data_IF_386988074327
#
_entry.id   IF_386988074327
#
_cell.length_a   1.000
_cell.length_b   1.000
_cell.length_c   1.000
_cell.angle_alpha   90.00
_cell.angle_beta   90.00
_cell.angle_gamma   90.00
#
_symmetry.space_group_name_H-M   'P 1'
#
loop_
_entity.id
_entity.type
_entity.pdbx_description
1 polymer ?
#
# COMPACT_ATOMS: atom_id res chain seq x y z
N UNK A 1 17.42 15.16 -1.84
CA UNK A 1 18.69 14.79 -3.11
C UNK A 1 18.06 14.98 -4.67
N UNK A 2 19.18 15.60 -5.25
CA UNK A 2 19.11 16.17 -6.61
C UNK A 2 18.82 14.68 -7.11
N UNK A 3 17.80 14.91 -8.09
CA UNK A 3 17.50 13.96 -9.58
C UNK A 3 18.70 13.08 -9.87
N UNK A 4 19.93 14.13 -10.02
CA UNK A 4 21.01 13.40 -10.97
C UNK A 4 21.59 12.02 -9.37
N UNK A 5 21.93 12.79 -8.54
CA UNK A 5 22.05 11.81 -6.79
C UNK A 5 21.59 10.71 -7.31
N UNK A 6 20.19 10.39 -7.65
CA UNK A 6 18.67 9.25 -7.25
C UNK A 6 19.25 8.71 -8.41
N UNK A 7 19.24 8.87 -9.71
CA UNK A 7 19.74 8.13 -11.57
C UNK A 7 21.14 7.12 -11.02
N UNK A 8 22.41 8.25 -10.25
CA UNK A 8 23.35 7.63 -10.12
C UNK A 8 23.37 6.34 -9.12
N UNK A 9 22.60 6.72 -8.23
CA UNK A 9 22.23 5.46 -6.86
C UNK A 9 21.74 4.49 -7.28
N UNK A 10 20.82 4.71 -8.61
CA UNK A 10 19.65 3.53 -8.85
C UNK A 10 20.42 2.77 -10.46
N UNK A 11 21.46 3.41 -10.95
CA UNK A 11 22.55 2.63 -11.99
C UNK A 11 23.13 1.50 -11.26
N UNK A 12 24.11 2.62 -10.03
CA UNK A 12 24.99 1.42 -9.48
C UNK A 12 24.03 0.48 -8.78
N UNK A 13 23.14 0.30 -8.48
CA UNK A 13 21.93 -0.44 -7.59
C UNK A 13 22.15 -1.51 -8.48
N UNK A 14 21.36 -1.22 -10.10
CA UNK A 14 21.42 -1.84 -11.06
C UNK A 14 22.33 -2.73 -11.22
N UNK A 15 23.76 -2.26 -11.67
CA UNK A 15 25.40 -2.96 -11.72
C UNK A 15 25.97 -4.01 -11.31
N UNK A 16 25.30 -3.52 -9.58
CA UNK A 16 25.89 -4.38 -8.75
C UNK A 16 24.96 -5.80 -8.71
N UNK A 17 23.27 -5.36 -8.17
CA UNK A 17 22.23 -6.50 -7.90
C UNK A 17 21.39 -7.32 -9.26
N UNK A 18 21.72 -6.40 -10.17
CA UNK A 18 20.69 -7.10 -11.59
C UNK A 18 19.38 -6.65 -11.08
N UNK A 19 18.23 -7.64 -11.29
CA UNK A 19 16.72 -7.29 -10.82
C UNK A 19 16.30 -7.37 -9.75
N UNK A 20 17.60 -7.64 -8.59
CA UNK A 20 17.28 -8.23 -7.11
C UNK A 20 17.87 -6.53 -6.53
N UNK A 21 17.33 -5.12 -6.17
CA UNK A 21 18.29 -4.33 -5.46
C UNK A 21 16.74 -3.87 -5.26
N UNK A 22 17.17 -2.86 -3.85
CA UNK A 22 16.54 -2.06 -3.23
C UNK A 22 17.00 -0.52 -2.91
N UNK A 23 16.51 0.49 -3.46
CA UNK A 23 17.18 1.51 -3.35
C UNK A 23 16.24 2.55 -2.79
N UNK A 24 16.54 2.81 -1.45
CA UNK A 24 15.81 3.91 -0.28
C UNK A 24 16.20 5.36 -0.77
N UNK A 25 15.07 6.14 -1.48
CA UNK A 25 15.44 7.73 -1.33
C UNK A 25 14.21 8.55 -1.08
N UNK A 26 14.92 10.33 -0.35
CA UNK A 26 13.38 11.12 -0.42
C UNK A 26 13.32 11.64 -1.84
N UNK A 27 12.28 12.23 -2.52
CA UNK A 27 11.87 12.45 -3.73
C UNK A 27 10.30 13.23 -3.70
N UNK A 28 9.88 13.42 -4.84
CA UNK A 28 8.83 13.44 -5.74
C UNK A 28 8.03 12.37 -5.79
N UNK A 29 6.52 11.53 -6.25
CA UNK A 29 6.25 10.37 -6.40
C UNK A 29 6.68 10.50 -8.34
N UNK A 30 6.92 11.78 -8.80
CA UNK A 30 7.14 11.85 -10.54
C UNK A 30 8.71 11.45 -10.58
N UNK A 31 9.69 11.79 -9.39
CA UNK A 31 11.14 11.56 -9.28
C UNK A 31 11.12 9.98 -9.35
N UNK A 32 10.60 9.42 -8.43
CA UNK A 32 10.21 8.19 -8.30
C UNK A 32 9.52 7.50 -9.58
N UNK A 33 8.98 7.87 -10.18
CA UNK A 33 8.72 7.20 -11.90
C UNK A 33 9.74 7.17 -12.53
N UNK A 34 10.05 8.14 -12.49
CA UNK A 34 11.19 8.41 -13.75
C UNK A 34 12.40 7.67 -12.99
N UNK A 35 12.80 7.47 -11.93
CA UNK A 35 13.45 6.30 -11.19
C UNK A 35 13.20 4.72 -11.98
N UNK A 36 12.15 4.51 -11.46
CA UNK A 36 11.07 3.13 -11.51
C UNK A 36 11.78 3.15 -13.31
N UNK A 37 10.80 3.64 -13.93
CA UNK A 37 11.13 3.66 -15.96
C UNK A 37 12.83 3.12 -16.57
N UNK A 38 13.40 3.92 -15.53
CA UNK A 38 14.87 3.97 -15.96
C UNK A 38 15.48 2.18 -15.54
N UNK A 39 15.29 2.61 -14.01
CA UNK A 39 15.84 1.15 -13.55
C UNK A 39 15.19 -0.17 -14.25
N UNK A 40 14.60 -0.53 -14.48
CA UNK A 40 13.59 -1.36 -14.83
C UNK A 40 13.99 -1.44 -16.41
N UNK A 41 14.34 -0.67 -17.15
CA UNK A 41 14.90 -0.59 -18.79
C UNK A 41 16.11 -1.18 -18.48
N UNK A 42 17.03 -0.39 -17.84
CA UNK A 42 18.28 -1.06 -17.59
C UNK A 42 18.46 -2.15 -16.93
N UNK A 43 17.25 -2.80 -16.23
CA UNK A 43 16.97 -4.25 -16.59
C UNK A 43 16.48 -5.29 -17.75
N UNK A 44 16.11 -4.58 -18.65
CA UNK A 44 16.19 -5.13 -20.12
C UNK A 44 13.95 -5.37 -19.82
N UNK A 45 13.44 -5.05 -18.70
CA UNK A 45 11.93 -5.43 -18.17
C UNK A 45 11.29 -3.88 -18.42
N UNK A 46 9.91 -4.13 -18.84
CA UNK A 46 9.17 -3.22 -18.87
C UNK A 46 8.32 -2.73 -16.98
N UNK A 47 8.46 -1.66 -16.92
CA UNK A 47 7.75 -1.31 -15.49
C UNK A 47 6.15 -1.75 -15.64
N UNK A 48 5.46 -1.80 -14.54
CA UNK A 48 4.27 -1.97 -14.41
C UNK A 48 3.46 -0.52 -14.77
N UNK A 49 2.40 -0.53 -15.54
CA UNK A 49 1.48 0.34 -15.60
C UNK A 49 0.79 0.52 -14.41
N UNK A 50 0.81 1.72 -13.71
CA UNK A 50 0.92 2.20 -12.57
C UNK A 50 -0.71 3.19 -12.05
N UNK A 51 -0.69 3.77 -13.77
CA UNK A 51 -1.65 4.83 -13.93
C UNK A 51 -3.09 4.58 -13.96
N UNK A 52 -3.84 5.27 -12.99
CA UNK A 52 -4.88 4.93 -12.97
C UNK A 52 -6.22 6.15 -12.79
N UNK A 53 -7.25 6.07 -13.30
CA UNK A 53 -8.49 7.38 -13.58
C UNK A 53 -9.31 6.70 -12.54
N UNK A 54 -9.93 7.59 -11.74
CA UNK A 54 -10.91 7.70 -10.58
C UNK A 54 -12.27 6.65 -11.03
N UNK A 55 -12.93 6.69 -12.36
CA UNK A 55 -13.63 5.52 -13.61
C UNK A 55 -13.00 4.23 -13.36
N UNK A 56 -11.61 3.95 -13.04
CA UNK A 56 -11.00 2.45 -12.80
C UNK A 56 -11.50 2.52 -11.43
N UNK A 57 -11.52 3.28 -10.38
CA UNK A 57 -11.87 2.58 -9.27
C UNK A 57 -13.30 2.09 -9.01
N UNK A 58 -14.56 2.94 -9.57
CA UNK A 58 -15.13 2.75 -9.18
C UNK A 58 -16.10 0.90 -10.36
N UNK A 59 -14.99 0.46 -11.30
CA UNK A 59 -15.04 -0.69 -12.17
C UNK A 59 -14.63 -1.46 -11.03
N UNK A 60 -13.54 -1.40 -10.77
CA UNK A 60 -13.13 -1.88 -9.88
C UNK A 60 -13.95 -2.66 -8.42
N UNK A 61 -14.81 -1.55 -7.83
CA UNK A 61 -15.16 -2.13 -6.86
C UNK A 61 -16.54 -3.01 -7.39
N UNK A 62 -17.15 -2.70 -8.06
CA UNK A 62 -18.34 -3.24 -8.91
C UNK A 62 -17.95 -4.52 -9.23
N UNK A 63 -16.82 -4.81 -9.16
CA UNK A 63 -16.11 -6.30 -10.12
C UNK A 63 -15.67 -6.77 -8.41
N UNK A 64 -15.53 -6.49 -7.47
CA UNK A 64 -14.79 -7.10 -6.09
C UNK A 64 -16.07 -7.36 -5.29
N UNK A 65 -17.55 -6.69 -5.61
CA UNK A 65 -18.55 -6.52 -4.79
C UNK A 65 -18.90 -8.22 -3.89
N UNK A 66 -18.69 -8.90 -3.99
CA UNK A 66 -19.24 -10.15 -4.11
C UNK A 66 -18.16 -11.42 -3.96
N UNK A 67 -16.93 -10.68 -3.90
CA UNK A 67 -15.18 -11.22 -4.04
C UNK A 67 -15.09 -11.08 -2.10
N UNK A 68 -15.59 -12.34 -1.33
CA UNK A 68 -14.78 -11.98 -0.29
C UNK A 68 -13.24 -12.73 0.06
N UNK A 69 -12.17 -12.41 0.70
CA UNK A 69 -11.21 -13.10 1.03
C UNK A 69 -11.07 -13.38 2.50
N UNK A 70 -12.00 -13.49 3.30
CA UNK A 70 -12.66 -14.26 4.26
C UNK A 70 -12.93 -15.45 4.44
N UNK A 71 -11.84 -15.98 4.31
CA UNK A 71 -11.87 -17.60 4.34
C UNK A 71 -11.24 -18.62 5.40
N UNK A 72 -10.56 -17.75 6.32
CA UNK A 72 -9.87 -18.47 7.80
C UNK A 72 -10.43 -17.42 8.98
N UNK A 73 -9.91 -18.58 10.04
CA UNK A 73 -10.32 -18.16 11.54
C UNK A 73 -9.60 -16.59 11.90
N UNK A 74 -7.84 -16.62 11.47
CA UNK A 74 -7.26 -15.34 11.03
C UNK A 74 -8.33 -13.73 10.76
N UNK A 75 -8.37 -14.13 9.14
CA UNK A 75 -9.19 -13.33 8.38
C UNK A 75 -10.66 -12.76 9.24
N UNK A 76 -10.97 -13.91 9.51
CA UNK A 76 -12.76 -13.42 10.50
C UNK A 76 -12.32 -12.39 11.53
N UNK A 77 -11.04 -12.91 12.12
CA UNK A 77 -10.78 -11.91 13.67
C UNK A 77 -10.51 -10.90 13.07
N UNK A 78 -9.53 -10.18 12.04
CA UNK A 78 -8.89 -9.30 11.02
C UNK A 78 -10.54 -8.31 10.79
N UNK A 79 -11.38 -8.85 9.91
CA UNK A 79 -12.51 -8.60 9.63
C UNK A 79 -13.35 -8.29 10.83
N UNK A 80 -13.66 -8.72 11.72
CA UNK A 80 -14.14 -7.93 12.58
C UNK A 80 -14.18 -7.05 13.46
N UNK A 81 -12.61 -7.29 13.09
CA UNK A 81 -11.80 -6.06 14.59
C UNK A 81 -11.59 -4.74 13.97
N UNK A 82 -11.06 -4.73 12.11
CA UNK A 82 -11.07 -3.78 11.07
C UNK A 82 -12.53 -2.77 11.34
N UNK A 83 -13.96 -4.00 11.21
CA UNK A 83 -15.36 -3.16 11.22
C UNK A 83 -15.71 -2.45 12.84
N UNK A 84 -14.96 -3.25 13.53
CA UNK A 84 -15.08 -2.39 14.78
C UNK A 84 -14.43 -1.35 15.01
N UNK A 85 -13.18 -1.30 14.86
CA UNK A 85 -11.93 0.32 14.52
C UNK A 85 -12.81 1.18 13.99
N UNK A 86 -12.51 1.04 12.62
CA UNK A 86 -12.81 2.12 11.60
C UNK A 86 -14.22 2.12 11.61
N UNK A 87 -15.43 1.56 11.96
CA UNK A 87 -16.99 1.93 11.93
C UNK A 87 -17.27 1.66 10.44
N UNK A 88 -16.88 0.35 10.02
CA UNK A 88 -17.15 0.00 8.35
C UNK A 88 -17.77 -1.16 8.27
N UNK A 89 -18.85 -0.60 7.77
CA UNK A 89 -20.24 -1.48 7.89
C UNK A 89 -20.27 -3.29 6.70
N UNK A 90 -19.26 -2.54 5.88
CA UNK A 90 -19.46 -3.50 4.74
C UNK A 90 -17.40 -3.10 4.13
N UNK A 91 -16.60 -3.13 5.18
CA UNK A 91 -14.92 -3.11 4.20
C UNK A 91 -14.78 -3.79 3.27
N UNK A 92 -15.10 -5.16 3.36
CA UNK A 92 -14.86 -5.60 1.70
C UNK A 92 -15.53 -4.74 0.84
N UNK A 93 -15.87 -4.22 0.85
CA UNK A 93 -17.29 -3.28 0.02
C UNK A 93 -16.53 -2.17 -0.71
N UNK A 94 -15.46 -1.71 -1.50
CA UNK A 94 -14.91 -0.49 -1.65
C UNK A 94 -16.03 0.73 -1.52
N UNK A 95 -15.39 1.60 -1.26
CA UNK A 95 -16.10 3.16 -1.23
C UNK A 95 -14.93 4.43 -2.05
N UNK A 96 -15.88 4.63 -3.19
CA UNK A 96 -14.91 5.80 -4.03
C UNK A 96 -14.91 7.16 -3.26
N UNK A 97 -15.69 6.98 -2.43
CA UNK A 97 -15.56 8.64 -1.72
C UNK A 97 -14.97 8.68 -0.14
N UNK A 98 -14.68 7.37 0.14
CA UNK A 98 -14.47 8.05 1.44
C UNK A 98 -13.00 8.06 1.52
N UNK A 99 -12.81 8.86 2.63
CA UNK A 99 -11.41 9.47 3.01
C UNK A 99 -10.57 8.87 3.80
N UNK A 100 -9.34 8.10 3.93
CA UNK A 100 -8.58 7.48 4.12
C UNK A 100 -7.86 8.58 5.18
N UNK A 101 -7.58 8.40 6.71
CA UNK A 101 -7.25 9.25 7.61
C UNK A 101 -6.12 8.44 8.91
N UNK A 102 -5.08 9.04 9.06
CA UNK A 102 -4.08 8.87 9.64
C UNK A 102 -4.13 9.98 10.57
N UNK A 103 -4.41 10.44 11.68
CA UNK A 103 -3.64 11.14 13.16
C UNK A 103 -4.78 12.90 12.46
N UNK A 104 -5.98 12.33 11.84
CA UNK A 104 -6.69 13.58 11.33
C UNK A 104 -5.85 14.36 9.69
N UNK A 105 -4.62 13.67 9.12
CA UNK A 105 -4.33 13.61 8.01
C UNK A 105 -5.04 12.73 6.58
N UNK A 106 -5.58 13.27 5.69
CA UNK A 106 -5.83 12.28 4.62
C UNK A 106 -5.11 11.92 3.96
N UNK A 107 -4.38 10.74 4.12
CA UNK A 107 -3.85 10.00 3.26
C UNK A 107 -4.01 9.67 1.95
N UNK A 108 -5.52 8.87 1.31
CA UNK A 108 -6.53 8.54 0.27
C UNK A 108 -8.37 8.92 0.38
N UNK A 109 -8.17 9.33 -1.14
CA UNK A 109 -9.71 9.94 -1.24
C UNK A 109 -9.74 8.01 -2.11
N UNK A 110 -10.92 7.47 -1.59
CA UNK A 110 -11.37 6.27 -2.11
C UNK A 110 -10.60 4.98 -2.06
N UNK A 111 -11.20 3.94 -1.68
CA UNK A 111 -10.33 2.21 -1.96
C UNK A 111 -11.19 1.55 -2.59
N UNK A 112 -10.60 0.33 -3.30
CA UNK A 112 -11.50 -1.08 -3.78
C UNK A 112 -12.08 -2.11 -2.97
N UNK A 113 -11.58 -2.26 -1.91
CA UNK A 113 -11.71 -2.79 -0.47
C UNK A 113 -10.82 -2.96 0.49
N UNK A 114 -11.24 -3.38 1.68
CA UNK A 114 -10.16 -3.79 2.20
C UNK A 114 -9.86 -5.37 1.74
N UNK A 115 -8.76 -6.09 1.71
CA UNK A 115 -8.24 -7.02 1.82
C UNK A 115 -7.57 -7.82 2.91
N UNK A 116 -8.18 -8.98 3.23
CA UNK A 116 -7.45 -9.89 4.67
C UNK A 116 -7.11 -10.81 3.83
N UNK A 117 -5.49 -10.59 4.14
CA UNK A 117 -4.26 -11.60 3.88
C UNK A 117 -3.87 -12.24 5.38
N UNK A 118 -3.43 -13.15 4.90
CA UNK A 118 -2.60 -13.91 6.26
C UNK A 118 -1.25 -13.03 7.32
N UNK A 119 -1.29 -11.46 6.38
CA UNK A 119 -0.30 -10.68 7.11
C UNK A 119 -1.14 -9.20 8.03
N UNK A 120 -2.75 -9.56 7.59
CA UNK A 120 -3.35 -8.64 8.67
C UNK A 120 -4.01 -7.93 7.41
N UNK A 121 -5.02 -6.70 7.60
CA UNK A 121 -5.66 -6.40 7.00
C UNK A 121 -5.19 -5.13 6.45
N UNK A 122 -5.77 -4.84 4.81
CA UNK A 122 -4.95 -3.71 4.00
C UNK A 122 -6.64 -3.35 3.42
N UNK A 123 -6.36 -1.71 3.12
CA UNK A 123 -6.94 -1.31 1.80
C UNK A 123 -6.72 -1.26 0.89
N UNK A 124 -6.90 -2.15 -0.48
CA UNK A 124 -6.61 -2.10 -1.40
C UNK A 124 -6.91 -0.88 -2.29
N UNK A 125 -6.24 -0.23 -3.27
CA UNK A 125 -6.11 1.41 -3.59
C UNK A 125 -5.54 1.53 -5.15
N UNK A 126 -6.33 2.66 -5.83
CA UNK A 126 -5.56 2.67 -7.28
C UNK A 126 -4.53 3.85 -6.54
N UNK A 127 -3.37 4.23 -7.63
CA UNK A 127 -2.63 4.98 -7.54
C UNK A 127 -3.68 6.84 -7.25
N UNK A 128 -4.79 6.46 -8.29
CA UNK A 128 -5.57 7.99 -8.47
C UNK A 128 -5.87 8.23 -6.97
N UNK A 129 -6.10 7.38 -6.11
CA UNK A 129 -6.69 7.49 -5.15
C UNK A 129 -5.66 8.08 -3.95
N UNK A 130 -4.30 8.34 -4.31
CA UNK A 130 -3.52 8.12 -3.09
C UNK A 130 -3.15 9.95 -2.83
N UNK A 131 -2.89 10.47 -1.83
CA UNK A 131 -2.48 11.80 -2.10
C UNK A 131 -0.79 11.98 -1.65
N UNK A 132 -0.47 11.49 -3.01
CA UNK A 132 1.07 11.72 -2.87
C UNK A 132 1.70 12.20 -2.74
N UNK A 133 1.33 13.85 -2.10
CA UNK A 133 2.20 14.99 -1.30
C UNK A 133 2.95 14.29 -0.18
N UNK A 134 2.18 13.54 0.15
CA UNK A 134 2.13 12.85 1.46
C UNK A 134 3.11 12.35 1.63
N UNK A 135 3.82 11.49 0.74
CA UNK A 135 4.84 10.07 0.41
C UNK A 135 6.04 10.89 -0.56
N UNK A 136 6.95 11.47 0.48
CA UNK A 136 8.04 11.45 0.30
C UNK A 136 9.27 10.61 0.30
N UNK A 137 9.13 9.93 1.18
CA UNK A 137 10.38 8.73 1.53
C UNK A 137 9.83 7.42 0.37
N UNK A 138 10.44 6.45 -0.73
CA UNK A 138 10.49 6.20 -1.11
C UNK A 138 11.31 4.48 -1.04
N UNK A 139 10.96 3.46 -1.44
CA UNK A 139 11.86 2.24 -1.62
C UNK A 139 11.61 1.79 -2.73
N UNK A 140 12.58 1.89 -4.26
CA UNK A 140 12.34 1.68 -5.14
C UNK A 140 12.87 0.12 -5.47
N UNK A 141 12.08 -1.03 -5.78
CA UNK A 141 12.66 -2.71 -6.17
C UNK A 141 12.71 -3.05 -7.42
N UNK A 142 13.64 -3.76 -7.24
CA UNK A 142 13.55 -4.45 -8.64
C UNK A 142 12.78 -5.21 -9.04
N UNK A 143 12.76 -5.44 -10.53
CA UNK A 143 11.73 -6.63 -11.22
C UNK A 143 11.32 -8.15 -10.49
N UNK A 144 12.39 -8.50 -10.05
CA UNK A 144 12.35 -9.81 -9.13
C UNK A 144 11.87 -9.86 -7.65
N UNK A 145 11.05 -8.44 -7.51
CA UNK A 145 10.78 -8.33 -5.72
C UNK A 145 9.15 -7.97 -5.76
N UNK A 146 8.49 -8.08 -4.94
CA UNK A 146 7.08 -8.02 -5.11
C UNK A 146 6.67 -6.74 -5.07
N UNK A 147 6.71 -5.74 -4.63
CA UNK A 147 6.52 -4.30 -4.44
C UNK A 147 7.42 -3.35 -3.99
N UNK A 148 7.04 -2.17 -4.26
CA UNK A 148 7.44 -0.96 -3.75
C UNK A 148 7.24 -0.44 -2.91
N UNK A 149 8.06 0.18 -1.93
CA UNK A 149 7.63 0.92 -0.98
C UNK A 149 7.38 3.14 -0.72
N UNK A 150 6.27 3.13 -0.55
CA UNK A 150 6.34 4.65 -0.11
C UNK A 150 5.75 5.23 0.90
N UNK A 151 6.55 6.03 1.80
CA UNK A 151 6.55 5.91 3.50
C UNK A 151 5.91 7.65 3.29
N UNK A 152 5.20 7.85 4.35
CA UNK A 152 4.64 9.26 4.61
C UNK A 152 4.82 8.93 6.35
N UNK A 153 5.40 10.10 6.66
CA UNK A 153 5.81 10.24 7.96
C UNK A 153 4.88 11.54 8.58
N UNK A 154 3.84 11.18 9.59
CA UNK A 154 2.69 11.46 10.09
C UNK A 154 2.88 11.94 11.83
N UNK A 155 2.61 13.15 11.74
CA UNK A 155 2.87 13.48 13.23
C UNK A 155 1.24 13.37 14.04
N UNK A 156 0.81 12.64 14.92
CA UNK A 156 0.12 12.66 15.98
C UNK A 156 0.21 13.93 16.62
N UNK A 157 -0.43 15.19 16.27
CA UNK A 157 -0.76 16.23 17.24
C UNK A 157 -1.25 16.40 18.61
N UNK A 158 -1.80 15.03 18.76
CA UNK A 158 -2.76 15.64 20.08
C UNK A 158 -4.14 15.79 19.65
N UNK A 159 -5.10 15.94 20.73
CA UNK A 159 -6.23 16.41 21.02
C UNK A 159 -5.79 17.81 21.74
N UNK A 160 -6.86 18.54 22.10
CA UNK A 160 -6.68 19.76 22.95
C UNK A 160 -5.78 19.43 24.36
N UNK A 161 -5.36 18.30 24.82
CA UNK A 161 -4.93 18.17 25.86
C UNK A 161 -3.16 18.00 25.47
N UNK A 162 -2.66 18.92 25.52
CA UNK A 162 -1.14 18.53 24.95
C UNK A 162 -0.10 18.73 25.73
N UNK A 163 -0.20 17.61 27.08
CA UNK A 163 0.51 17.18 27.92
C UNK A 163 1.40 15.82 27.77
N UNK A 164 0.97 15.56 26.28
CA UNK A 164 1.46 13.88 25.45
C UNK A 164 2.40 14.57 24.50
N UNK A 165 3.55 13.99 24.25
CA UNK A 165 4.73 14.50 23.42
C UNK A 165 4.19 14.38 21.78
N UNK A 166 4.14 14.69 20.75
CA UNK A 166 3.24 14.46 19.37
C UNK A 166 4.30 13.01 19.01
N UNK A 167 3.59 11.81 18.56
CA UNK A 167 4.17 10.78 18.58
C UNK A 167 4.23 10.75 16.64
N UNK A 168 4.96 9.98 16.34
CA UNK A 168 4.88 10.08 14.50
C UNK A 168 4.54 8.83 13.76
N UNK A 169 3.78 8.64 13.52
CA UNK A 169 3.25 7.40 12.59
C UNK A 169 3.75 7.56 11.08
N UNK A 170 4.77 6.24 11.14
CA UNK A 170 4.96 5.88 9.98
C UNK A 170 4.26 5.02 9.06
N UNK A 171 3.71 5.70 7.90
CA UNK A 171 2.46 5.15 6.99
C UNK A 171 2.96 4.42 5.67
N UNK A 172 2.81 3.38 5.87
CA UNK A 172 3.74 2.59 4.66
C UNK A 172 2.70 2.32 3.56
N UNK A 173 2.95 2.81 2.09
CA UNK A 173 2.24 2.01 0.64
C UNK A 173 3.18 1.14 0.38
N UNK A 174 2.45 -0.33 0.00
CA UNK A 174 2.97 -0.85 -0.80
C UNK A 174 2.32 -1.27 -2.08
N UNK A 175 3.42 -0.64 -3.21
CA UNK A 175 2.66 -0.52 -4.60
C UNK A 175 3.15 -1.85 -4.76
N UNK A 176 2.38 -2.83 -5.44
CA UNK A 176 2.83 -3.85 -5.93
C UNK A 176 2.46 -4.25 -7.30
N UNK A 177 3.65 -4.85 -7.58
CA UNK A 177 3.72 -5.27 -9.32
C UNK A 177 4.16 -6.79 -9.82
N UNK A 178 4.64 -7.63 -8.34
CA UNK A 178 4.37 -9.45 -8.78
C UNK A 178 3.66 -9.24 -7.83
N UNK A 179 2.61 -10.99 -8.11
CA UNK A 179 1.65 -11.18 -7.11
C UNK A 179 2.79 -12.15 -5.68
N UNK A 180 2.46 -12.68 -4.99
CA UNK A 180 2.89 -13.43 -3.80
C UNK A 180 2.64 -15.13 -3.80
N UNK A 181 2.09 -15.64 -5.38
CA UNK A 181 1.89 -17.11 -4.88
C UNK A 181 3.41 -18.22 -5.11
N UNK A 182 4.35 -17.16 -4.87
CA UNK A 182 5.34 -17.96 -4.23
C UNK A 182 5.49 -17.73 -3.08
N UNK A 183 4.90 -17.45 -2.39
CA UNK A 183 5.18 -16.61 -0.75
C UNK A 183 3.75 -17.17 0.18
N UNK A 184 4.08 -18.62 0.66
CA UNK A 184 2.49 -19.42 0.98
C UNK A 184 2.54 -18.99 2.01
N UNK A 185 3.24 -18.42 3.24
CA UNK A 185 3.27 -17.70 4.32
C UNK A 185 3.49 -16.38 4.30
N UNK A 186 2.74 -15.48 4.91
CA UNK A 186 4.00 -14.44 5.23
C UNK A 186 4.87 -14.22 6.02
N UNK A 187 5.89 -12.87 6.19
CA UNK A 187 6.52 -12.95 6.79
C UNK A 187 6.31 -12.39 8.14
N UNK A 188 6.75 -12.73 9.30
CA UNK A 188 6.82 -12.46 10.56
C UNK A 188 6.65 -11.37 11.15
N UNK A 189 4.74 -11.05 11.96
CA UNK A 189 4.25 -9.94 12.49
C UNK A 189 3.39 -10.00 13.13
N UNK A 190 2.86 -9.11 14.13
CA UNK A 190 1.69 -9.34 14.97
C UNK A 190 0.57 -9.78 14.38
N UNK A 191 0.13 -9.91 13.52
CA UNK A 191 -1.07 -10.09 12.72
C UNK A 191 -0.97 -12.18 11.95
N UNK A 192 0.45 -12.11 11.55
CA UNK A 192 0.86 -13.47 11.09
C UNK A 192 0.35 -14.61 11.19
N UNK A 193 -0.29 -15.43 10.57
CA UNK A 193 -0.92 -17.16 10.10
C UNK A 193 -0.28 -17.40 9.40
N UNK A 194 0.88 -18.46 9.19
CA UNK A 194 1.46 -19.67 8.22
C UNK A 194 0.63 -20.40 8.25
N UNK A 195 -0.53 -20.20 7.38
CA UNK A 195 -1.73 -21.00 6.62
C UNK A 195 -1.14 -22.01 5.19
N UNK A 196 0.26 -22.07 4.92
CA UNK A 196 1.00 -22.47 3.67
C UNK A 196 0.06 -22.98 2.62
N UNK A 197 -0.54 -21.57 1.90
CA UNK A 197 -1.35 -21.40 1.23
C UNK A 197 -0.82 -21.41 -0.15
N UNK A 198 -1.44 -22.32 -0.87
CA UNK A 198 -0.35 -22.74 -2.50
C UNK A 198 -0.66 -21.53 -3.69
N UNK A 199 -1.91 -20.45 -3.38
CA UNK A 199 -2.16 -19.28 -3.82
C UNK A 199 -1.23 -18.18 -3.52
N UNK A 200 -0.12 -18.30 -2.24
CA UNK A 200 0.12 -16.83 -1.34
C UNK A 200 -0.81 -16.74 -0.72
N UNK A 201 0.08 -16.22 0.61
CA UNK A 201 -0.65 -15.35 1.71
C UNK A 201 -1.67 -14.88 2.13
N UNK A 202 -2.01 -13.68 0.37
CA UNK A 202 -2.87 -12.91 0.38
C UNK A 202 -2.70 -12.51 -1.52
N UNK A 203 -4.46 -12.37 -1.71
CA UNK A 203 -4.39 -12.33 -3.08
C UNK A 203 -4.01 -11.08 -3.59
N UNK A 204 -2.76 -10.75 -3.58
CA UNK A 204 -2.46 -9.22 -4.06
C UNK A 204 -2.35 -9.08 -5.56
N UNK A 205 -2.74 -8.60 -5.70
CA UNK A 205 -2.69 -8.20 -7.31
C UNK A 205 -1.75 -6.76 -7.96
N UNK A 206 -0.94 -7.17 -8.93
CA UNK A 206 -0.18 -6.17 -9.76
C UNK A 206 -0.79 -5.02 -10.13
N UNK A 207 -0.21 -3.68 -9.62
CA UNK A 207 -0.56 -2.47 -10.09
C UNK A 207 -1.54 -1.79 -9.03
N UNK A 208 -2.29 -2.70 -7.95
CA UNK A 208 -2.62 -2.18 -7.03
C UNK A 208 -2.00 -1.93 -5.76
N UNK A 209 -1.97 -1.02 -4.93
CA UNK A 209 -1.19 -0.23 -3.63
C UNK A 209 -2.13 -0.89 -2.44
N UNK A 210 -1.29 -1.62 -1.70
CA UNK A 210 -1.90 -1.66 0.08
C UNK A 210 -1.54 -0.66 1.02
N UNK A 211 -2.29 -0.44 1.65
CA UNK A 211 -2.43 0.55 2.70
C UNK A 211 -2.64 -0.43 4.54
N UNK A 212 -2.31 -0.19 5.18
CA UNK A 212 -2.37 -1.14 6.32
C UNK A 212 -3.74 -0.72 6.93
N UNK A 213 -4.54 -1.30 7.47
CA UNK A 213 -5.82 -0.87 8.12
C UNK A 213 -5.03 -0.55 9.19
N UNK A 214 -4.17 -1.07 9.76
CA UNK A 214 -4.17 -0.98 10.94
C UNK A 214 -3.10 0.82 11.96
N UNK A 215 -3.23 1.44 10.62
CA UNK A 215 -2.13 2.63 10.36
C UNK A 215 -3.59 4.04 9.69
N UNK A 216 -4.21 3.38 9.84
CA UNK A 216 -5.92 3.86 9.39
C UNK A 216 -6.36 4.21 10.60
N UNK A 217 -6.59 5.40 11.38
CA UNK A 217 -7.16 6.16 12.69
C UNK A 217 -8.81 6.24 12.11
N UNK A 218 -9.14 6.64 11.00
CA UNK A 218 -10.37 6.86 10.69
C UNK A 218 -10.30 6.72 9.37
N UNK A 219 -11.78 5.98 9.31
CA UNK A 219 -12.41 6.03 7.95
C UNK A 219 -13.96 7.02 7.57
N UNK A 220 -13.37 8.39 6.78
CA UNK A 220 -14.65 9.28 6.63
C UNK A 220 -15.68 8.59 5.61
N UNK A 221 -16.92 8.24 5.47
CA UNK A 221 -17.57 7.98 4.48
C UNK A 221 -18.56 9.44 4.34
N UNK A 222 -19.00 9.37 3.01
CA UNK A 222 -19.93 10.93 3.00
C UNK A 222 -21.29 9.79 3.44
N UNK A 223 -21.75 10.10 4.46
CA UNK A 223 -23.31 9.54 4.80
C UNK A 223 -24.24 10.11 3.95
N UNK A 224 -24.31 9.74 2.70
CA UNK A 224 -25.53 10.18 1.75
C UNK A 224 -27.27 10.71 2.39
#
# INVERSE_FOLDING_TARGET
>A
MEPSDIESKVDAAVKENGSWFDVSFRSTKAVFDAAKERAWEACGEAPPATEHTPNELHTLIEALRDVSTVDSDNRVRDAERVSANLQLRHPERGDATAKLEVHGVVVADGFARVLYGDHGPYFELLSCCVHWIMFDDHVLKGPKRHYHEHRARIADLGGEDTSSRPTVTVVMLYNQFNGVGDEPNPPPGEWSCANNRAEGYAPYVPGRLYLSADVVTRVRQDDG
#
